data_IF_155037100196
#
_entry.id   IF_155037100196
#
_cell.length_a   1.000
_cell.length_b   1.000
_cell.length_c   1.000
_cell.angle_alpha   90.00
_cell.angle_beta   90.00
_cell.angle_gamma   90.00
#
_symmetry.space_group_name_H-M   'P 1'
#
loop_
_entity.id
_entity.type
_entity.pdbx_description
1 polymer ?
#
# COMPACT_ATOMS: atom_id res chain seq x y z
N UNK A 1 -13.62 -2.22 24.07
CA UNK A 1 -12.64 -2.93 24.03
C UNK A 1 -11.77 -2.99 25.04
N UNK A 2 -11.10 -3.96 25.22
CA UNK A 2 -9.64 -4.11 26.00
C UNK A 2 -8.59 -4.35 25.17
N UNK A 3 -7.43 -3.90 24.63
CA UNK A 3 -6.71 -4.10 24.31
C UNK A 3 -5.54 -3.95 24.81
N UNK A 4 -4.18 -5.47 25.16
CA UNK A 4 -2.60 -5.04 26.71
C UNK A 4 -1.95 -4.74 25.36
N UNK A 5 -0.90 -3.89 25.77
CA UNK A 5 0.24 -3.82 25.61
C UNK A 5 1.31 -3.79 26.76
N UNK A 6 1.92 -4.37 26.10
CA UNK A 6 3.35 -4.44 26.84
C UNK A 6 3.08 -4.62 28.34
N UNK A 7 2.65 -5.63 29.14
CA UNK A 7 2.33 -5.85 30.90
C UNK A 7 1.51 -4.02 31.17
N UNK A 8 0.78 -3.07 30.65
CA UNK A 8 0.03 -2.29 31.36
C UNK A 8 -1.16 -2.59 30.75
N UNK A 9 -2.75 -2.54 31.39
CA UNK A 9 -4.10 -2.59 31.07
C UNK A 9 -4.25 -0.93 31.00
N UNK A 10 -4.24 -0.44 29.53
CA UNK A 10 -4.93 0.86 29.47
C UNK A 10 -6.27 0.69 29.17
N UNK A 11 -6.68 0.96 29.33
CA UNK A 11 -8.55 1.36 28.78
C UNK A 11 -8.84 2.79 28.15
N UNK A 12 -8.44 1.73 26.78
CA UNK A 12 -9.25 3.13 25.29
C UNK A 12 -10.45 2.78 25.33
N UNK A 13 -11.25 3.91 25.39
CA UNK A 13 -12.72 4.75 25.14
C UNK A 13 -12.65 4.96 23.56
N UNK A 14 -13.75 4.03 22.81
CA UNK A 14 -14.19 4.22 21.23
C UNK A 14 -15.35 4.75 22.34
N UNK A 15 -15.12 5.96 21.47
CA UNK A 15 -16.67 6.90 20.96
C UNK A 15 -17.85 5.91 20.09
N UNK A 16 -19.01 6.11 21.25
CA UNK A 16 -20.24 5.48 20.38
C UNK A 16 -20.40 6.25 19.27
N UNK A 17 -21.01 6.32 18.08
CA UNK A 17 -21.25 6.23 17.17
C UNK A 17 -22.82 6.03 17.27
N UNK A 18 -23.63 6.45 16.67
CA UNK A 18 -25.34 6.42 17.30
C UNK A 18 -25.92 5.20 16.29
N UNK A 19 -25.00 4.79 15.03
CA UNK A 19 -25.44 4.04 14.42
C UNK A 19 -24.78 2.84 14.15
N UNK A 20 -23.85 2.48 14.99
CA UNK A 20 -23.25 1.15 15.38
C UNK A 20 -24.47 0.04 16.11
N UNK A 21 -24.85 -0.87 15.29
CA UNK A 21 -25.40 -2.24 16.46
C UNK A 21 -24.50 -2.06 18.18
N UNK A 22 -25.54 -2.60 19.09
CA UNK A 22 -24.83 -2.73 19.96
C UNK A 22 -23.81 -4.45 19.84
N UNK A 23 -22.71 -4.23 20.42
CA UNK A 23 -22.09 -5.65 20.35
C UNK A 23 -22.65 -6.60 21.24
N UNK A 24 -22.61 -7.79 20.50
CA UNK A 24 -23.22 -9.31 20.79
C UNK A 24 -22.38 -9.48 22.46
N UNK A 25 -23.23 -9.85 22.95
CA UNK A 25 -22.33 -9.83 24.43
C UNK A 25 -23.33 -10.95 25.02
N UNK A 26 -23.49 -11.94 24.42
CA UNK A 26 -24.41 -13.47 25.02
C UNK A 26 -23.57 -14.52 24.54
N UNK A 27 -23.16 -15.81 25.05
CA UNK A 27 -23.06 -16.90 24.34
C UNK A 27 -23.80 -17.46 23.94
N UNK A 28 -25.42 -17.19 24.10
CA UNK A 28 -26.17 -17.71 23.40
C UNK A 28 -26.67 -17.40 22.09
N UNK A 29 -25.74 -16.39 21.54
CA UNK A 29 -26.38 -15.92 19.95
C UNK A 29 -25.13 -15.74 19.17
N UNK A 30 -23.61 -16.34 19.79
CA UNK A 30 -22.72 -16.76 19.23
C UNK A 30 -23.25 -18.08 17.99
N UNK A 31 -23.93 -19.16 17.98
CA UNK A 31 -24.23 -20.45 17.82
C UNK A 31 -25.06 -20.14 16.79
N UNK A 32 -25.90 -18.67 16.40
CA UNK A 32 -27.01 -18.10 15.47
C UNK A 32 -26.66 -17.95 14.28
N UNK A 33 -25.37 -17.32 14.40
CA UNK A 33 -24.89 -16.04 13.57
C UNK A 33 -23.35 -17.25 12.85
N UNK A 34 -22.89 -18.14 13.10
CA UNK A 34 -21.95 -18.63 12.23
C UNK A 34 -20.72 -17.78 12.61
N UNK A 35 -19.96 -17.22 13.67
CA UNK A 35 -19.18 -16.28 14.34
C UNK A 35 -18.16 -17.09 15.11
N UNK A 36 -17.17 -17.68 14.01
CA UNK A 36 -16.43 -18.36 15.16
C UNK A 36 -15.27 -17.94 15.57
N UNK A 37 -15.31 -17.47 17.00
CA UNK A 37 -14.14 -17.00 17.87
C UNK A 37 -13.16 -17.75 17.92
N UNK A 38 -12.25 -17.13 17.11
CA UNK A 38 -10.79 -17.49 16.71
C UNK A 38 -9.86 -16.95 18.22
N UNK A 39 -9.57 -17.59 19.27
CA UNK A 39 -8.85 -17.57 20.51
C UNK A 39 -7.28 -17.21 20.00
N UNK A 40 -6.60 -16.58 19.80
CA UNK A 40 -4.91 -16.24 19.47
C UNK A 40 -4.50 -16.29 20.43
N UNK A 41 -2.93 -17.29 20.70
CA UNK A 41 -2.10 -17.44 21.13
C UNK A 41 -0.84 -16.29 20.61
N UNK A 42 -0.52 -15.19 21.05
CA UNK A 42 0.71 -14.45 20.82
C UNK A 42 1.56 -14.93 21.63
N UNK A 43 2.86 -15.62 21.18
CA UNK A 43 4.04 -15.61 22.37
C UNK A 43 5.48 -14.55 21.60
N UNK A 44 5.78 -14.14 22.63
CA UNK A 44 7.27 -13.08 21.89
C UNK A 44 8.49 -13.88 22.44
N UNK A 45 8.81 -14.28 21.18
CA UNK A 45 10.78 -14.74 21.73
C UNK A 45 11.53 -14.29 20.93
N UNK A 46 12.49 -13.56 21.79
CA UNK A 46 13.71 -12.92 20.61
C UNK A 46 13.60 -12.09 19.66
N UNK A 47 12.75 -11.55 19.18
CA UNK A 47 12.04 -10.55 18.70
C UNK A 47 11.49 -10.54 17.13
N UNK A 48 10.98 -11.98 17.73
CA UNK A 48 9.48 -12.08 16.14
C UNK A 48 8.09 -12.75 16.55
N UNK A 49 7.39 -12.67 16.25
CA UNK A 49 5.92 -12.58 16.60
C UNK A 49 5.40 -13.82 15.50
N UNK A 50 5.25 -15.15 16.30
CA UNK A 50 4.56 -16.23 15.88
C UNK A 50 2.86 -15.88 16.31
N UNK A 51 2.13 -15.93 15.40
CA UNK A 51 0.91 -16.18 15.18
C UNK A 51 0.33 -17.54 15.21
N UNK A 52 -0.17 -18.18 16.02
CA UNK A 52 -0.40 -20.11 16.00
C UNK A 52 -1.62 -19.54 15.92
N UNK A 53 -2.81 -20.65 15.68
CA UNK A 53 -4.14 -20.90 15.89
C UNK A 53 -4.47 -22.33 17.25
N UNK A 54 -4.65 -22.12 18.46
CA UNK A 54 -4.80 -23.01 19.39
C UNK A 54 -5.69 -24.06 18.36
N UNK A 55 -4.96 -25.48 18.14
CA UNK A 55 -5.69 -26.73 18.29
C UNK A 55 -5.36 -27.27 19.03
N UNK A 56 -6.72 -28.39 19.78
CA UNK A 56 -6.01 -29.23 20.67
C UNK A 56 -5.60 -30.40 20.02
N UNK A 57 -4.30 -30.96 20.96
CA UNK A 57 -3.54 -31.91 20.45
C UNK A 57 -3.65 -33.04 20.29
N UNK A 58 -3.48 -33.94 19.28
CA UNK A 58 -3.16 -35.53 18.88
C UNK A 58 -1.71 -35.25 19.24
N UNK A 59 -1.43 -36.70 19.96
CA UNK A 59 -0.17 -37.57 20.53
C UNK A 59 0.94 -37.36 19.86
N UNK A 60 2.33 -37.03 20.37
CA UNK A 60 3.27 -37.32 19.29
C UNK A 60 3.53 -38.78 18.56
N UNK A 61 4.48 -39.14 17.81
CA UNK A 61 5.89 -38.84 17.87
C UNK A 61 6.43 -39.65 16.33
N UNK A 62 7.67 -39.71 15.91
CA UNK A 62 9.09 -39.46 15.98
C UNK A 62 9.95 -38.86 14.44
N UNK A 63 11.17 -38.41 15.04
CA UNK A 63 12.28 -38.44 13.65
C UNK A 63 12.70 -37.08 12.78
N UNK A 64 13.47 -36.78 12.24
CA UNK A 64 14.90 -37.17 12.31
C UNK A 64 15.80 -36.46 11.74
N UNK A 65 17.37 -36.18 12.01
CA UNK A 65 18.24 -35.40 11.69
C UNK A 65 18.31 -35.35 10.01
N UNK A 66 18.86 -34.22 9.19
CA UNK A 66 20.21 -34.33 8.78
C UNK A 66 20.40 -32.55 7.32
N UNK A 67 21.35 -31.80 7.44
CA UNK A 67 21.95 -31.24 6.42
C UNK A 67 22.62 -32.07 5.54
N UNK A 68 23.45 -31.41 4.64
CA UNK A 68 23.90 -30.47 4.17
C UNK A 68 23.93 -29.87 2.65
N UNK A 69 24.10 -28.74 2.11
CA UNK A 69 25.22 -28.66 1.15
C UNK A 69 23.96 -28.22 -0.52
N UNK A 70 24.95 -27.05 -1.28
CA UNK A 70 26.07 -26.53 -1.75
C UNK A 70 25.98 -25.82 -3.02
N UNK A 71 26.31 -24.18 -3.10
CA UNK A 71 27.01 -24.01 -4.41
C UNK A 71 26.31 -22.88 -4.75
N UNK A 72 26.48 -21.44 -4.67
CA UNK A 72 27.69 -20.87 -5.30
C UNK A 72 27.58 -20.68 -6.81
N UNK A 73 27.32 -19.56 -7.29
CA UNK A 73 27.47 -18.66 -8.52
C UNK A 73 28.35 -17.10 -8.63
N UNK A 74 29.11 -16.98 -9.17
CA UNK A 74 29.62 -15.77 -9.19
C UNK A 74 29.63 -14.80 -10.40
N UNK A 75 29.06 -14.08 -10.39
CA UNK A 75 29.51 -13.52 -12.03
C UNK A 75 29.86 -12.05 -11.84
N UNK A 76 31.17 -11.91 -12.67
CA UNK A 76 31.86 -10.81 -12.66
C UNK A 76 31.15 -9.35 -12.83
N UNK A 77 32.21 -8.69 -12.33
CA UNK A 77 31.28 -6.80 -12.71
C UNK A 77 32.36 -6.41 -13.88
N UNK A 78 31.76 -5.36 -14.68
CA UNK A 78 32.91 -4.66 -15.37
C UNK A 78 31.81 -3.81 -15.71
N UNK A 79 32.60 -1.92 -15.55
CA UNK A 79 31.78 -0.79 -15.61
C UNK A 79 31.83 -0.39 -16.65
N UNK A 80 30.88 0.51 -17.13
CA UNK A 80 30.78 1.40 -18.25
C UNK A 80 29.27 1.24 -18.95
N UNK A 81 28.48 2.48 -18.92
CA UNK A 81 26.99 2.64 -19.48
C UNK A 81 26.33 2.55 -19.00
N UNK A 82 25.14 3.85 -18.96
CA UNK A 82 24.18 4.26 -18.07
C UNK A 82 23.26 3.48 -18.01
N UNK A 83 22.71 3.91 -16.81
CA UNK A 83 21.80 3.08 -16.13
C UNK A 83 20.36 3.08 -16.49
N UNK A 84 20.05 2.20 -17.89
CA UNK A 84 18.69 1.82 -18.21
C UNK A 84 18.10 0.71 -16.87
N UNK A 85 17.07 1.45 -16.88
CA UNK A 85 16.56 0.42 -15.65
C UNK A 85 15.97 -0.69 -16.80
N UNK A 86 16.31 -1.49 -16.37
CA UNK A 86 16.50 -3.29 -16.90
C UNK A 86 14.88 -3.78 -16.17
N UNK A 87 13.95 -3.06 -16.47
CA UNK A 87 12.70 -4.32 -16.26
C UNK A 87 12.68 -5.27 -16.18
N UNK A 88 13.30 -6.46 -15.29
CA UNK A 88 13.40 -7.86 -15.03
C UNK A 88 12.46 -8.46 -15.79
N UNK A 89 12.79 -9.37 -16.93
CA UNK A 89 12.26 -10.01 -18.28
C UNK A 89 10.23 -10.04 -17.85
N UNK A 90 9.97 -10.17 -18.69
CA UNK A 90 8.28 -10.39 -19.14
C UNK A 90 7.78 -11.40 -17.81
N UNK A 91 7.05 -10.23 -17.00
CA UNK A 91 6.21 -10.66 -16.44
C UNK A 91 5.21 -11.75 -17.02
N UNK A 92 5.28 -13.54 -16.91
CA UNK A 92 5.36 -14.19 -17.54
C UNK A 92 3.53 -13.76 -17.24
N UNK A 93 3.01 -15.08 -18.13
CA UNK A 93 1.16 -14.83 -17.82
C UNK A 93 1.11 -15.89 -16.61
N UNK A 94 0.80 -14.60 -15.80
CA UNK A 94 0.34 -15.29 -14.40
C UNK A 94 1.06 -14.29 -13.07
N UNK A 95 2.24 -13.76 -13.69
CA UNK A 95 2.47 -12.88 -12.31
C UNK A 95 2.13 -11.51 -11.91
N UNK A 96 1.13 -11.48 -10.20
CA UNK A 96 0.66 -10.07 -9.95
C UNK A 96 1.93 -9.02 -10.49
N UNK A 97 0.91 -8.02 -11.17
CA UNK A 97 1.87 -6.55 -11.13
C UNK A 97 1.51 -5.59 -10.14
N UNK A 98 2.51 -4.97 -9.32
CA UNK A 98 2.49 -4.28 -8.19
C UNK A 98 3.09 -2.71 -8.88
N UNK A 99 1.95 -1.56 -8.80
CA UNK A 99 2.39 -0.49 -9.49
C UNK A 99 1.86 0.87 -8.16
N UNK A 100 3.07 1.91 -8.39
CA UNK A 100 2.81 2.47 -7.20
C UNK A 100 2.60 4.08 -8.11
N UNK A 101 1.84 4.80 -8.18
CA UNK A 101 1.48 6.32 -9.09
C UNK A 101 1.41 7.08 -7.76
N UNK A 102 2.44 8.15 -8.44
CA UNK A 102 3.20 8.96 -7.49
C UNK A 102 3.17 10.66 -8.05
N UNK A 103 3.34 11.34 -6.67
CA UNK A 103 3.22 12.81 -7.30
C UNK A 103 2.40 13.99 -6.54
N UNK A 104 2.63 14.98 -6.57
CA UNK A 104 2.26 15.77 -6.20
C UNK A 104 0.30 16.07 -6.35
N UNK A 105 -0.69 16.42 -5.28
CA UNK A 105 -1.80 16.24 -5.61
C UNK A 105 -1.95 17.15 -6.78
N UNK A 106 -3.21 17.10 -7.24
CA UNK A 106 -3.59 17.76 -8.77
C UNK A 106 -2.86 17.20 -9.77
N UNK A 107 -1.75 16.19 -10.07
CA UNK A 107 -0.75 15.62 -10.62
C UNK A 107 -2.12 14.59 -11.60
N UNK A 108 -3.11 14.13 -11.44
CA UNK A 108 -3.86 12.99 -11.64
C UNK A 108 -3.62 11.45 -11.71
N UNK A 109 -2.89 11.14 -10.57
CA UNK A 109 -2.69 10.09 -9.92
C UNK A 109 -3.84 8.97 -9.86
N UNK A 110 -4.70 9.73 -9.11
CA UNK A 110 -6.21 9.23 -9.00
C UNK A 110 -6.98 8.30 -10.37
N UNK A 111 -6.85 8.94 -11.20
CA UNK A 111 -7.01 8.99 -12.52
C UNK A 111 -6.34 7.88 -13.39
N UNK A 112 -5.00 8.64 -13.28
CA UNK A 112 -4.12 7.05 -13.67
C UNK A 112 -4.30 5.47 -13.17
N UNK A 113 -4.65 5.55 -11.65
CA UNK A 113 -4.27 4.55 -11.33
C UNK A 113 -5.85 3.66 -11.61
N UNK A 114 -7.07 4.86 -11.34
CA UNK A 114 -8.35 4.63 -11.91
C UNK A 114 -8.37 3.28 -13.56
N UNK A 115 -7.65 4.12 -14.24
CA UNK A 115 -7.75 3.83 -15.72
C UNK A 115 -6.92 2.70 -16.16
N UNK A 116 -5.62 2.18 -15.29
CA UNK A 116 -4.72 1.07 -14.96
C UNK A 116 -5.70 0.02 -14.62
N UNK A 117 -6.47 0.07 -12.87
CA UNK A 117 -7.58 -0.57 -12.39
C UNK A 117 -9.01 -0.80 -13.16
N UNK A 118 -9.39 -0.04 -14.07
CA UNK A 118 -10.69 -0.28 -14.73
C UNK A 118 -10.13 -1.18 -16.23
N UNK A 119 -8.95 -1.04 -17.08
CA UNK A 119 -8.36 -1.72 -18.13
C UNK A 119 -7.99 -2.94 -17.70
N UNK A 120 -7.17 -3.19 -16.57
CA UNK A 120 -6.61 -4.55 -16.48
C UNK A 120 -7.59 -5.37 -15.26
N UNK A 121 -8.22 -4.96 -14.43
CA UNK A 121 -9.31 -5.40 -13.90
C UNK A 121 -8.22 -5.74 -12.41
N UNK A 122 -7.34 -4.72 -11.92
CA UNK A 122 -6.65 -4.99 -11.32
C UNK A 122 -7.77 -3.81 -9.47
N UNK A 123 -6.56 -4.33 -8.50
CA UNK A 123 -7.24 -3.84 -7.13
C UNK A 123 -6.27 -2.30 -7.28
N UNK A 124 -7.14 -1.14 -7.10
CA UNK A 124 -6.84 0.11 -6.65
C UNK A 124 -7.10 0.52 -5.48
N UNK A 125 -5.48 1.11 -4.27
CA UNK A 125 -5.81 1.26 -3.85
C UNK A 125 -5.52 2.59 -3.16
N UNK A 126 -6.47 3.47 -2.68
CA UNK A 126 -5.83 5.10 -2.59
C UNK A 126 -5.55 5.56 -1.40
N UNK A 127 -4.58 6.07 -0.62
CA UNK A 127 -4.54 6.73 0.24
C UNK A 127 -5.01 7.50 0.88
N UNK A 128 -5.57 8.31 0.09
CA UNK A 128 -6.78 9.46 0.30
C UNK A 128 -7.81 9.03 0.60
N UNK A 129 -8.37 7.50 0.02
CA UNK A 129 -9.34 7.09 0.63
C UNK A 129 -9.41 6.56 2.02
N UNK A 130 -8.31 5.95 2.20
CA UNK A 130 -8.17 4.97 3.68
C UNK A 130 -7.85 6.23 4.69
N UNK A 131 -7.35 7.68 4.34
CA UNK A 131 -6.95 8.46 5.66
C UNK A 131 -8.50 9.20 5.69
N UNK A 132 -9.22 9.55 4.70
CA UNK A 132 -11.02 9.58 5.02
C UNK A 132 -11.41 9.10 6.26
N UNK A 133 -11.44 7.42 5.45
CA UNK A 133 -12.24 6.42 6.56
C UNK A 133 -11.71 6.39 8.01
N UNK A 134 -10.30 6.62 7.83
CA UNK A 134 -9.75 6.52 9.75
C UNK A 134 -9.79 7.69 10.34
N UNK A 135 -10.45 9.04 9.19
CA UNK A 135 -10.99 10.26 10.11
C UNK A 135 -12.37 10.06 10.10
N UNK A 136 -12.89 9.07 9.68
CA UNK A 136 -14.39 9.43 9.61
C UNK A 136 -14.88 8.15 10.61
N UNK A 137 -13.88 7.35 11.03
CA UNK A 137 -13.29 6.58 12.70
C UNK A 137 -13.35 7.30 13.47
N UNK A 138 -13.36 8.76 13.12
CA UNK A 138 -12.59 9.42 14.86
C UNK A 138 -11.24 9.34 15.09
N UNK A 139 -10.23 9.02 14.02
CA UNK A 139 -9.02 9.02 14.52
C UNK A 139 -8.45 10.61 13.83
N UNK A 140 -7.86 11.19 15.14
CA UNK A 140 -7.74 12.72 14.72
C UNK A 140 -6.66 13.52 13.41
N UNK A 141 -6.60 14.16 12.90
CA UNK A 141 -5.99 14.84 11.70
C UNK A 141 -3.99 14.76 12.37
N UNK A 142 -3.42 14.15 11.59
CA UNK A 142 -2.33 14.33 12.35
C UNK A 142 -1.07 13.16 11.49
N UNK A 143 0.04 13.21 11.54
CA UNK A 143 1.12 12.88 10.60
C UNK A 143 0.87 11.69 10.94
N UNK A 144 0.34 10.91 11.91
CA UNK A 144 0.27 9.58 12.35
C UNK A 144 -0.82 8.57 12.22
N UNK A 145 -2.38 9.65 11.73
CA UNK A 145 -3.08 8.84 10.99
C UNK A 145 -2.87 8.79 9.30
N UNK A 146 -2.02 9.82 9.10
CA UNK A 146 -1.47 9.61 7.63
C UNK A 146 -0.37 8.64 7.59
N UNK A 147 0.24 8.28 8.44
CA UNK A 147 1.55 7.24 8.36
C UNK A 147 0.45 5.93 8.62
N UNK A 148 -0.64 5.65 9.55
CA UNK A 148 -1.34 4.67 9.54
C UNK A 148 -1.87 4.90 8.48
N UNK A 149 -2.60 5.33 7.79
CA UNK A 149 -3.33 5.09 5.62
C UNK A 149 -1.96 4.27 4.98
N UNK A 150 -0.86 4.99 4.97
CA UNK A 150 -0.21 4.51 4.05
C UNK A 150 0.17 2.91 4.63
N UNK A 151 0.31 2.74 5.66
CA UNK A 151 0.62 0.98 6.48
C UNK A 151 -0.97 0.05 5.98
N UNK A 152 -2.03 1.09 6.62
CA UNK A 152 -2.96 0.00 6.10
C UNK A 152 -3.15 0.02 4.79
N UNK A 153 -2.75 0.38 3.29
CA UNK A 153 -2.90 0.30 1.92
C UNK A 153 -1.86 -0.82 2.05
N UNK A 154 -0.69 -0.58 2.19
CA UNK A 154 0.72 -1.35 1.96
C UNK A 154 0.06 -2.89 2.51
N UNK A 155 -0.57 -2.95 4.00
CA UNK A 155 -1.03 -4.57 3.95
C UNK A 155 -2.23 -4.88 3.10
N UNK A 156 -3.24 -3.52 2.84
CA UNK A 156 -4.34 -4.17 1.90
C UNK A 156 -3.61 -4.95 0.32
N UNK A 157 -2.68 -3.88 0.28
CA UNK A 157 -2.03 -4.66 -1.47
C UNK A 157 -0.96 -6.26 -1.12
N UNK A 158 0.07 -6.22 0.01
CA UNK A 158 0.33 -7.35 0.30
C UNK A 158 -0.69 -8.48 0.23
N UNK A 159 -1.52 -8.52 0.63
CA UNK A 159 -2.70 -9.57 0.52
C UNK A 159 -3.07 -9.75 -0.12
N UNK A 160 -3.74 -8.35 -1.27
CA UNK A 160 -3.92 -8.68 -2.78
C UNK A 160 -2.98 -9.38 -3.67
N UNK A 161 -1.80 -8.89 -3.66
CA UNK A 161 -0.26 -9.62 -4.21
C UNK A 161 -0.48 -10.85 -4.06
N UNK A 162 -0.66 -11.36 -2.24
CA UNK A 162 -0.11 -12.48 -2.12
C UNK A 162 -1.65 -13.60 -2.45
N UNK A 163 -2.90 -13.07 -3.27
CA UNK A 163 -3.91 -13.33 -3.97
C UNK A 163 -3.69 -14.25 -4.79
N UNK A 164 -2.81 -13.32 -5.86
CA UNK A 164 -2.44 -13.34 -7.42
C UNK A 164 -2.98 -12.21 -7.81
N UNK A 165 -3.44 -11.40 -7.62
CA UNK A 165 -3.83 -9.97 -7.80
C UNK A 165 -3.03 -8.92 -8.23
N UNK A 166 -2.89 -8.08 -8.95
CA UNK A 166 -2.11 -7.18 -9.65
C UNK A 166 -2.94 -6.10 -8.86
N UNK A 167 -2.01 -4.91 -8.60
CA UNK A 167 -2.39 -4.04 -7.33
C UNK A 167 -1.99 -2.67 -8.16
N UNK A 168 -2.80 -1.27 -8.30
CA UNK A 168 -1.91 -0.33 -8.39
C UNK A 168 -2.29 0.75 -7.14
N UNK A 169 -1.42 1.46 -6.55
CA UNK A 169 -1.59 2.45 -5.14
C UNK A 169 -1.69 3.84 -5.62
N UNK A 170 -2.33 4.69 -5.42
CA UNK A 170 -2.53 6.05 -5.46
C UNK A 170 -1.87 6.58 -3.98
N UNK A 171 -0.60 7.38 -3.98
CA UNK A 171 0.12 7.64 -3.32
C UNK A 171 0.69 9.30 -3.32
N UNK A 172 0.91 10.10 -2.62
CA UNK A 172 1.92 10.98 -2.40
C UNK A 172 3.32 11.05 -2.88
N UNK A 173 3.54 9.99 -2.29
CA UNK A 173 5.04 9.68 -2.20
C UNK A 173 6.12 10.80 -1.83
N UNK A 174 5.89 11.66 -1.64
CA UNK A 174 6.82 13.12 -1.23
C UNK A 174 7.63 12.62 0.02
N UNK A 175 8.33 11.87 0.49
CA UNK A 175 9.19 11.75 1.52
C UNK A 175 9.60 9.75 1.00
N UNK A 176 11.24 9.42 1.16
CA UNK A 176 11.26 8.51 1.36
C UNK A 176 11.20 7.18 2.41
N UNK A 177 10.52 7.57 3.49
CA UNK A 177 9.99 6.76 4.35
C UNK A 177 8.49 6.60 3.85
N UNK A 178 7.79 7.02 3.32
CA UNK A 178 6.58 7.31 1.97
C UNK A 178 7.19 5.96 1.20
N UNK A 179 8.19 6.07 0.22
CA UNK A 179 8.32 5.59 -0.39
C UNK A 179 8.87 3.80 -0.56
N UNK A 180 9.36 3.62 1.30
CA UNK A 180 10.55 2.56 1.40
C UNK A 180 9.01 1.70 2.27
N UNK A 181 7.97 2.43 2.20
CA UNK A 181 6.87 1.27 2.52
C UNK A 181 6.24 0.48 1.20
N UNK A 182 6.57 0.88 0.24
CA UNK A 182 6.03 -0.15 -0.86
C UNK A 182 7.27 -1.14 -1.22
N UNK A 183 8.66 -0.26 -1.05
CA UNK A 183 9.43 -1.62 -1.30
C UNK A 183 9.64 -2.13 -0.13
N UNK A 184 9.07 -2.28 1.50
CA UNK A 184 8.78 -3.50 1.95
C UNK A 184 7.72 -4.26 1.08
N UNK A 185 7.10 -4.52 0.09
CA UNK A 185 6.13 -5.13 -0.24
C UNK A 185 7.32 -6.43 -1.09
N UNK A 186 8.47 -5.72 -2.00
CA UNK A 186 9.52 -6.05 -2.04
C UNK A 186 10.09 -7.87 -1.98
N UNK A 187 10.36 -7.24 -0.43
CA UNK A 187 10.88 -8.05 0.78
C UNK A 187 9.72 -9.72 0.32
N UNK A 188 8.65 -9.58 -0.60
CA UNK A 188 7.50 -10.90 -0.74
C UNK A 188 7.86 -11.52 -2.25
N UNK A 189 9.14 -10.86 -3.11
CA UNK A 189 9.26 -11.47 -4.27
C UNK A 189 8.54 -10.31 -5.90
N UNK A 190 7.47 -9.49 -5.15
CA UNK A 190 7.13 -8.73 -6.30
C UNK A 190 7.84 -7.50 -6.24
N UNK A 191 8.49 -7.23 -7.05
CA UNK A 191 9.03 -5.25 -6.86
C UNK A 191 7.85 -4.36 -7.43
N UNK A 192 7.90 -3.78 -6.72
CA UNK A 192 7.05 -2.38 -7.30
C UNK A 192 7.24 -1.37 -8.15
N UNK A 193 7.31 -1.40 -9.17
CA UNK A 193 7.03 -0.25 -10.07
C UNK A 193 6.40 1.20 -9.82
N UNK A 194 7.41 2.08 -9.20
CA UNK A 194 7.13 3.38 -8.91
C UNK A 194 6.63 4.34 -10.71
N UNK A 195 5.36 4.69 -10.78
CA UNK A 195 5.49 5.89 -11.64
C UNK A 195 5.52 7.22 -11.15
N UNK A 196 5.94 8.02 -11.39
CA UNK A 196 6.27 9.90 -10.95
C UNK A 196 5.61 10.55 -12.07
N UNK A 197 3.90 10.68 -12.21
CA UNK A 197 3.23 12.02 -12.75
C UNK A 197 4.12 13.11 -12.26
N UNK A 198 4.42 13.78 -13.32
CA UNK A 198 4.88 15.24 -13.07
C UNK A 198 4.19 16.65 -13.50
N UNK A 199 3.32 17.79 -13.37
CA UNK A 199 2.83 18.43 -14.26
C UNK A 199 3.81 19.65 -13.93
N UNK A 200 4.58 20.27 -14.86
CA UNK A 200 5.47 21.50 -15.54
C UNK A 200 4.50 22.70 -15.61
N UNK A 201 3.60 22.64 -16.38
CA UNK A 201 2.46 23.72 -16.70
C UNK A 201 1.94 23.86 -15.32
N UNK A 202 2.00 25.19 -14.24
CA UNK A 202 1.87 25.43 -12.90
C UNK A 202 0.39 26.23 -13.04
N UNK A 203 0.10 26.80 -14.76
CA UNK A 203 -1.42 27.31 -14.46
C UNK A 203 -2.42 26.14 -14.49
N UNK A 204 -1.56 24.72 -15.58
CA UNK A 204 -2.82 24.14 -15.45
C UNK A 204 -2.96 23.04 -14.57
N UNK A 205 -1.73 22.97 -13.53
CA UNK A 205 -1.61 22.73 -12.48
C UNK A 205 -2.68 23.27 -11.16
N UNK A 206 -2.63 24.39 -10.96
CA UNK A 206 -3.43 25.22 -10.19
C UNK A 206 -5.00 25.75 -11.09
N UNK A 207 -5.59 25.17 -12.46
CA UNK A 207 -6.86 25.05 -12.78
C UNK A 207 -7.38 23.17 -12.51
N UNK A 208 -6.57 22.38 -12.35
CA UNK A 208 -6.99 21.01 -12.15
C UNK A 208 -7.03 21.10 -10.73
N UNK A 209 -6.15 21.75 -9.80
CA UNK A 209 -6.61 21.58 -8.64
C UNK A 209 -7.71 22.62 -7.75
N UNK A 210 -8.35 23.45 -8.28
CA UNK A 210 -9.07 23.83 -8.54
C UNK A 210 -10.88 23.49 -8.77
N UNK A 211 -10.44 22.96 -10.10
CA UNK A 211 -11.72 21.95 -10.57
C UNK A 211 -11.69 20.55 -9.64
N UNK A 212 -11.30 20.38 -8.76
CA UNK A 212 -11.13 18.89 -8.24
C UNK A 212 -12.25 18.64 -7.21
N UNK A 213 -12.81 17.45 -7.91
CA UNK A 213 -13.90 17.21 -6.79
C UNK A 213 -13.68 15.28 -6.40
N UNK A 214 -13.15 15.68 -5.33
CA UNK A 214 -13.02 14.14 -4.97
C UNK A 214 -14.15 13.18 -4.14
N UNK A 215 -14.65 13.87 -3.76
CA UNK A 215 -15.98 13.45 -3.10
C UNK A 215 -15.78 12.96 -1.44
N UNK A 216 -14.66 13.31 -0.96
CA UNK A 216 -14.04 13.10 0.64
C UNK A 216 -14.46 13.58 1.49
N UNK A 217 -14.57 13.25 2.31
CA UNK A 217 -15.78 13.52 3.52
C UNK A 217 -15.36 14.21 4.86
N UNK A 218 -13.98 13.83 4.88
CA UNK A 218 -13.25 14.20 5.86
C UNK A 218 -11.97 15.01 5.38
N UNK A 219 -11.51 14.17 4.17
CA UNK A 219 -9.93 15.00 3.72
C UNK A 219 -10.39 15.84 2.63
N UNK A 220 -9.96 17.08 3.14
CA UNK A 220 -9.94 18.24 2.56
C UNK A 220 -9.03 18.41 1.00
N UNK A 221 -9.57 19.52 -0.02
CA UNK A 221 -8.46 19.50 -1.22
C UNK A 221 -7.53 20.54 -0.25
N UNK A 222 -6.19 20.59 -1.15
CA UNK A 222 -5.15 21.24 -0.87
C UNK A 222 -5.37 22.92 -1.55
N UNK A 223 -4.66 23.44 -0.47
CA UNK A 223 -5.08 24.85 -1.32
C UNK A 223 -3.73 25.04 -2.22
N UNK A 224 -3.59 25.83 -3.30
CA UNK A 224 -2.13 25.58 -4.11
C UNK A 224 -0.77 26.05 -2.98
N UNK A 225 -1.13 27.15 -1.83
CA UNK A 225 0.27 27.25 -1.45
C UNK A 225 0.87 25.88 -0.55
N UNK A 226 -0.52 25.40 -0.18
CA UNK A 226 0.05 23.89 0.27
C UNK A 226 0.80 23.29 -0.76
N UNK A 227 0.15 23.04 -1.82
CA UNK A 227 0.97 21.95 -3.14
C UNK A 227 1.95 22.49 -2.89
N UNK A 228 2.53 24.09 -3.36
CA UNK A 228 3.64 25.03 -3.52
C UNK A 228 4.72 24.61 -2.54
N UNK A 229 3.93 24.63 -1.18
CA UNK A 229 4.84 24.02 0.22
C UNK A 229 5.23 22.67 0.66
N UNK A 230 4.44 21.53 -0.23
CA UNK A 230 4.60 20.25 -0.21
C UNK A 230 5.65 19.92 -1.14
N UNK A 231 5.78 20.80 -2.52
CA UNK A 231 6.57 20.57 -3.60
C UNK A 231 7.85 20.95 -2.62
N UNK A 232 8.00 22.37 -2.65
CA UNK A 232 9.50 22.78 -1.78
C UNK A 232 10.16 21.64 -0.71
N UNK A 233 9.25 20.88 0.13
CA UNK A 233 9.51 19.91 0.72
C UNK A 233 9.89 18.41 0.13
N UNK A 234 9.47 18.31 -1.06
CA UNK A 234 9.65 16.75 -1.75
C UNK A 234 10.58 16.11 -2.01
N UNK A 235 10.97 15.03 -1.42
CA UNK A 235 12.02 14.79 -1.70
C UNK A 235 13.01 14.20 -2.71
N UNK A 236 13.87 14.19 -3.76
CA UNK A 236 14.28 14.20 -4.85
C UNK A 236 13.86 12.31 -4.71
N UNK A 237 13.78 11.78 -5.81
CA UNK A 237 13.70 10.73 -6.65
C UNK A 237 14.79 10.16 -7.08
N UNK A 238 15.40 9.35 -6.38
CA UNK A 238 16.77 8.47 -6.77
C UNK A 238 16.54 8.22 -8.19
N UNK A 239 17.59 8.77 -9.38
CA UNK A 239 17.64 8.27 -10.50
C UNK A 239 17.44 6.57 -11.15
N UNK A 240 16.94 6.16 -11.93
CA UNK A 240 16.46 4.61 -12.12
C UNK A 240 15.36 4.46 -11.20
N UNK A 241 14.93 4.98 -9.77
CA UNK A 241 14.52 4.03 -9.28
C UNK A 241 12.71 3.95 -9.52
N UNK A 242 12.26 4.97 -11.18
CA UNK A 242 10.54 5.17 -11.00
C UNK A 242 10.72 5.46 -12.34
N UNK A 243 8.98 5.24 -13.44
CA UNK A 243 8.58 5.49 -14.76
C UNK A 243 9.07 7.09 -14.49
N UNK A 244 9.40 8.29 -15.09
CA UNK A 244 8.74 9.48 -14.78
C UNK A 244 7.39 9.73 -16.06
N UNK A 245 6.66 9.99 -15.92
CA UNK A 245 5.12 10.67 -16.61
C UNK A 245 4.85 12.32 -16.84
N UNK A 246 5.14 12.62 -18.03
CA UNK A 246 3.76 13.95 -17.72
C UNK A 246 2.87 13.82 -18.33
N UNK A 247 2.28 14.16 -16.69
CA UNK A 247 0.60 14.37 -16.60
C UNK A 247 0.21 15.26 -17.47
N UNK A 248 0.79 15.99 -18.07
CA UNK A 248 -0.39 17.29 -18.82
C UNK A 248 -1.18 16.29 -20.01
N UNK A 249 -0.63 15.01 -20.28
CA UNK A 249 -1.07 14.30 -21.66
C UNK A 249 -2.64 13.73 -21.26
N UNK A 250 -3.42 13.07 -22.14
CA UNK A 250 -4.20 12.68 -21.28
C UNK A 250 -4.28 11.09 -21.09
N UNK A 251 -4.82 10.62 -19.72
CA UNK A 251 -5.08 9.79 -19.08
C UNK A 251 -4.75 8.18 -19.81
N UNK A 252 -6.11 8.26 -20.74
CA UNK A 252 -5.72 7.24 -21.49
C UNK A 252 -4.35 7.07 -22.26
N UNK A 253 -4.01 7.52 -22.82
CA UNK A 253 -2.27 7.63 -23.43
C UNK A 253 -1.22 7.12 -22.61
N UNK A 254 -1.55 7.97 -21.67
CA UNK A 254 -0.72 7.51 -20.07
C UNK A 254 -0.99 5.94 -20.13
N UNK A 255 -2.59 5.60 -19.85
CA UNK A 255 -2.36 4.27 -19.15
C UNK A 255 -1.77 2.84 -20.24
N UNK A 256 -1.84 3.64 -21.28
CA UNK A 256 -1.58 2.54 -22.84
C UNK A 256 -0.19 2.81 -22.73
N UNK A 257 0.89 4.01 -22.63
CA UNK A 257 2.15 4.15 -22.10
C UNK A 257 3.03 2.65 -21.45
N UNK A 258 2.11 2.67 -20.19
CA UNK A 258 2.49 2.38 -19.30
C UNK A 258 2.17 0.65 -18.98
N UNK A 259 1.08 0.18 -19.61
CA UNK A 259 1.17 -0.78 -20.23
C UNK A 259 1.76 -1.05 -20.80
N UNK A 260 2.71 -0.88 -21.97
CA UNK A 260 3.33 -1.22 -23.09
C UNK A 260 4.78 -1.47 -22.12
N UNK A 261 4.90 -0.54 -21.22
CA UNK A 261 6.55 -0.21 -20.38
C UNK A 261 6.17 -1.46 -19.42
N UNK A 262 5.06 -1.98 -18.94
CA UNK A 262 5.07 -3.11 -18.14
C UNK A 262 5.30 -4.28 -18.75
N UNK A 263 5.17 -4.56 -20.18
CA UNK A 263 4.64 -5.91 -21.19
C UNK A 263 3.61 -6.83 -21.11
N UNK A 264 2.30 -5.54 -20.49
CA UNK A 264 0.77 -5.61 -20.88
C UNK A 264 0.00 -5.52 -22.04
N UNK A 265 -1.28 -5.79 -22.68
CA UNK A 265 -1.81 -6.06 -23.54
C UNK A 265 -2.59 -4.36 -23.22
#
# INVERSE_FOLDING_TARGET
>A
MQVHVRHRRERITVPRLPDLHPPVEGPADEEQHRVLGVALRVVLCGGRVLLGQLRSPPARAPTHESRPGAAGRQVARHPGEGAALVLGGAAGHGEPVFVVVSGLPGTGKTAVAHELAVRCGWVQVSIDQIEDALLGAGLPRSRTTGIAAYEAARAVAEQNLALGRSVVVDAVNDSEPARATWRMVARRGITPVFVLLELGDEAEHRRRLAARQRGLAHVAEPTWDQVTARAAAYEPWPEGDYLRVDAARPVTEIGTELLRLLGLP
#
